data_IF_198103543293
#
_entry.id   IF_198103543293
#
_cell.length_a   1.000
_cell.length_b   1.000
_cell.length_c   1.000
_cell.angle_alpha   90.00
_cell.angle_beta   90.00
_cell.angle_gamma   90.00
#
_symmetry.space_group_name_H-M   'P 1'
#
loop_
_entity.id
_entity.type
_entity.pdbx_description
1 polymer ?
#
# COMPACT_ATOMS: atom_id res chain seq x y z
N UNK A 1 -9.94 -10.97 -1.96
CA UNK A 1 -9.08 -10.76 -2.54
C UNK A 1 -8.25 -11.23 -1.83
N UNK A 2 -6.96 -11.46 -2.28
CA UNK A 2 -5.76 -12.05 -1.83
C UNK A 2 -4.56 -11.60 -2.43
N UNK A 3 -4.86 -10.57 -3.40
CA UNK A 3 -3.49 -10.04 -4.36
C UNK A 3 -3.46 -8.09 -4.21
N UNK A 4 -2.33 -7.63 -4.04
CA UNK A 4 -2.02 -6.22 -3.67
C UNK A 4 -1.40 -6.17 -5.28
N UNK A 5 -1.43 -4.66 -5.98
CA UNK A 5 -1.05 -4.00 -6.82
C UNK A 5 -0.25 -3.26 -6.78
N UNK A 6 1.20 -3.44 -7.58
CA UNK A 6 2.68 -2.69 -7.45
C UNK A 6 2.45 -1.83 -8.48
N UNK A 7 2.76 -0.44 -8.24
CA UNK A 7 2.74 0.57 -8.96
C UNK A 7 4.17 1.59 -9.44
N UNK A 8 4.99 1.31 -10.01
CA UNK A 8 6.21 2.43 -9.94
C UNK A 8 6.09 3.57 -10.50
N UNK A 9 6.11 4.42 -9.51
CA UNK A 9 6.59 5.84 -9.32
C UNK A 9 8.01 6.44 -10.39
N UNK A 10 8.95 5.80 -9.34
CA UNK A 10 10.29 6.09 -9.71
C UNK A 10 11.43 5.23 -9.70
N UNK A 11 11.46 4.39 -10.92
CA UNK A 11 12.72 3.72 -11.19
C UNK A 11 13.68 4.15 -12.40
N UNK A 12 14.96 4.48 -12.00
CA UNK A 12 15.96 4.97 -12.49
C UNK A 12 16.72 4.07 -12.90
N UNK A 13 17.05 2.74 -12.75
CA UNK A 13 17.99 1.96 -12.81
C UNK A 13 16.76 0.60 -13.99
N UNK A 14 15.86 1.11 -14.30
CA UNK A 14 14.56 -0.13 -14.77
C UNK A 14 14.66 -1.59 -13.59
N UNK A 15 14.92 -1.86 -12.56
CA UNK A 15 15.29 -2.51 -11.77
C UNK A 15 13.77 -3.16 -11.01
N UNK A 16 12.70 -2.37 -11.36
CA UNK A 16 11.35 -2.66 -10.53
C UNK A 16 10.60 -3.05 -11.64
N UNK A 17 10.53 -4.50 -12.57
CA UNK A 17 9.90 -5.02 -13.61
C UNK A 17 9.18 -5.96 -12.93
N UNK A 18 8.08 -6.58 -14.28
CA UNK A 18 6.98 -7.42 -13.80
C UNK A 18 7.72 -8.54 -13.30
N UNK A 19 8.82 -8.94 -13.99
CA UNK A 19 9.27 -10.37 -13.73
C UNK A 19 10.77 -10.53 -12.35
N UNK A 20 10.85 -9.25 -12.30
CA UNK A 20 11.90 -8.98 -11.27
C UNK A 20 11.37 -7.77 -10.46
N UNK A 21 10.81 -7.97 -9.90
CA UNK A 21 10.17 -6.54 -8.98
C UNK A 21 11.33 -6.17 -7.58
N UNK A 22 12.27 -5.86 -7.74
CA UNK A 22 13.75 -5.41 -7.18
C UNK A 22 13.97 -3.77 -6.91
N UNK A 23 13.24 -3.60 -5.62
CA UNK A 23 12.98 -2.41 -5.32
C UNK A 23 14.25 -1.93 -4.50
N UNK A 24 15.24 -1.12 -5.20
CA UNK A 24 16.53 -0.81 -4.84
C UNK A 24 16.61 0.91 -4.12
N UNK A 25 17.81 1.56 -3.69
CA UNK A 25 18.23 2.49 -2.83
C UNK A 25 17.94 3.72 -3.91
N UNK A 26 16.39 4.32 -3.49
CA UNK A 26 16.26 5.66 -4.43
C UNK A 26 14.98 5.81 -5.40
N UNK A 27 14.60 4.05 -5.53
CA UNK A 27 13.32 3.81 -6.32
C UNK A 27 11.55 4.30 -5.35
N UNK A 28 10.41 4.15 -5.73
CA UNK A 28 9.73 4.64 -5.28
C UNK A 28 8.83 3.69 -5.87
N UNK A 29 8.01 2.83 -4.89
CA UNK A 29 6.67 2.05 -5.04
C UNK A 29 5.51 2.57 -4.62
N UNK A 30 4.71 1.97 -5.26
CA UNK A 30 3.37 2.32 -4.50
C UNK A 30 2.25 0.88 -4.20
N UNK A 31 2.45 0.48 -3.17
CA UNK A 31 1.60 -0.74 -3.40
C UNK A 31 0.01 -0.20 -3.20
N UNK A 32 -0.89 -0.98 -4.13
CA UNK A 32 -2.47 -0.57 -3.90
C UNK A 32 -3.25 -2.19 -3.35
N UNK A 33 -3.96 -1.42 -2.59
CA UNK A 33 -4.77 -2.48 -2.01
C UNK A 33 -6.65 -1.97 -2.32
N UNK A 34 -6.99 -2.69 -2.78
CA UNK A 34 -8.19 -3.01 -3.02
C UNK A 34 -9.47 -3.16 -1.99
N UNK A 35 -9.77 -2.62 -1.00
CA UNK A 35 -9.94 -2.61 0.38
C UNK A 35 -11.55 -2.88 0.35
N UNK A 36 -12.15 -2.60 -0.96
CA UNK A 36 -14.06 -3.44 -1.43
C UNK A 36 -13.90 -5.21 -1.35
N UNK A 37 -12.87 -5.58 -2.65
CA UNK A 37 -12.42 -6.42 -2.84
C UNK A 37 -11.61 -7.75 -1.68
N UNK A 38 -11.14 -7.01 -0.64
CA UNK A 38 -10.66 -7.45 0.47
C UNK A 38 -11.38 -7.84 1.34
N UNK A 39 -12.16 -6.57 2.22
CA UNK A 39 -12.63 -6.65 3.12
C UNK A 39 -14.13 -5.99 2.99
N UNK A 40 -14.83 -5.84 2.29
CA UNK A 40 -16.31 -5.27 1.74
C UNK A 40 -16.47 -3.35 1.58
N UNK A 41 -15.44 -3.12 1.71
CA UNK A 41 -14.95 -1.74 2.04
C UNK A 41 -15.09 -1.28 3.14
N UNK A 42 -14.34 0.20 3.19
CA UNK A 42 -13.64 0.44 5.03
C UNK A 42 -14.96 1.26 5.34
N UNK A 43 -15.86 1.19 6.43
CA UNK A 43 -16.49 2.01 6.78
C UNK A 43 -15.68 3.06 7.69
N UNK A 44 -16.40 4.19 8.32
CA UNK A 44 -15.86 5.41 8.84
C UNK A 44 -16.03 4.91 10.25
N UNK A 45 -14.75 5.60 10.85
CA UNK A 45 -14.13 5.36 12.35
C UNK A 45 -13.67 3.81 12.95
N UNK A 46 -13.26 3.32 11.39
CA UNK A 46 -12.18 1.80 11.47
C UNK A 46 -10.98 2.18 11.55
N UNK A 47 -10.22 1.50 12.82
CA UNK A 47 -8.97 0.87 13.13
C UNK A 47 -8.64 0.55 12.02
N UNK A 48 -7.89 0.50 11.13
CA UNK A 48 -6.56 -0.84 9.72
C UNK A 48 -5.59 -0.73 11.00
N UNK A 49 -5.17 -1.95 10.87
CA UNK A 49 -3.69 -1.72 11.35
C UNK A 49 -3.09 -3.20 10.21
N UNK A 50 -1.87 -2.87 10.17
CA UNK A 50 -0.54 -4.10 9.27
C UNK A 50 0.75 -4.10 8.56
N UNK A 51 1.29 -4.93 8.88
CA UNK A 51 2.45 -5.41 8.68
C UNK A 51 2.85 -5.32 7.30
N UNK A 52 3.91 -4.92 6.74
CA UNK A 52 4.81 -4.68 5.37
C UNK A 52 5.86 -5.71 5.88
N UNK A 53 5.87 -6.94 5.60
CA UNK A 53 7.24 -7.64 5.97
C UNK A 53 7.96 -8.06 4.40
N UNK A 54 8.95 -7.82 4.17
CA UNK A 54 10.12 -8.06 3.21
C UNK A 54 10.54 -9.33 3.59
N UNK A 55 11.09 -10.38 2.61
CA UNK A 55 11.81 -11.53 2.73
C UNK A 55 13.22 -11.11 3.77
N UNK A 56 13.59 -9.81 3.58
CA UNK A 56 14.62 -9.38 4.45
C UNK A 56 14.78 -8.33 5.11
N UNK A 57 14.97 -7.48 6.01
CA UNK A 57 14.60 -6.77 6.96
C UNK A 57 13.88 -6.16 7.61
N UNK A 58 13.57 -5.30 8.24
CA UNK A 58 12.68 -4.43 9.06
C UNK A 58 11.25 -4.35 8.28
N UNK A 59 9.91 -5.10 9.07
CA UNK A 59 8.69 -5.11 8.88
C UNK A 59 8.59 -3.11 9.13
N UNK A 60 7.76 -3.09 7.93
CA UNK A 60 6.83 -1.90 7.99
C UNK A 60 5.18 -1.79 8.41
N UNK A 61 5.33 -0.78 9.43
CA UNK A 61 3.46 -0.58 9.58
C UNK A 61 2.66 0.12 9.34
N UNK A 62 1.94 -0.20 8.92
CA UNK A 62 0.77 0.39 8.65
C UNK A 62 -0.10 0.57 9.71
N UNK A 63 -0.62 1.82 10.09
CA UNK A 63 -1.99 1.93 11.42
C UNK A 63 -2.38 3.05 11.17
N UNK A 64 -3.55 3.12 10.81
CA UNK A 64 -4.84 4.70 10.50
C UNK A 64 -5.78 4.14 11.13
N UNK A 65 -7.05 4.98 11.45
CA UNK A 65 -7.99 4.99 11.52
C UNK A 65 -8.77 6.17 10.37
N UNK A 66 -9.96 5.54 10.16
CA UNK A 66 -10.75 6.23 8.98
C UNK A 66 -11.47 7.49 9.44
N UNK A 67 -11.72 8.29 8.22
CA UNK A 67 -12.55 9.94 9.16
C UNK A 67 -13.63 9.03 9.72
N UNK A 68 -14.51 10.39 9.94
CA UNK A 68 -16.31 10.19 10.71
C UNK A 68 -16.82 9.96 9.52
N UNK A 69 -16.37 10.77 8.32
CA UNK A 69 -17.06 10.98 7.18
C UNK A 69 -16.47 10.98 5.84
N UNK A 70 -17.10 10.12 4.60
CA UNK A 70 -16.11 10.23 3.64
C UNK A 70 -16.42 11.35 2.71
N UNK A 71 -15.88 12.98 2.35
CA UNK A 71 -16.81 13.68 1.54
C UNK A 71 -15.74 14.32 -0.02
N UNK A 72 -14.45 13.51 0.15
CA UNK A 72 -13.61 13.39 -0.88
C UNK A 72 -13.12 11.75 -1.46
N UNK A 73 -12.60 11.84 -2.64
CA UNK A 73 -12.27 10.93 -3.12
C UNK A 73 -10.89 10.15 -3.03
N UNK A 74 -10.10 11.25 -2.53
CA UNK A 74 -9.00 11.20 -1.88
C UNK A 74 -8.20 11.45 -0.42
N UNK A 75 -7.73 10.39 0.26
CA UNK A 75 -7.23 10.65 1.82
C UNK A 75 -6.12 10.66 2.16
N UNK A 76 -5.60 11.54 3.20
CA UNK A 76 -3.97 11.03 3.40
C UNK A 76 -4.15 10.49 4.55
N UNK A 77 -4.05 9.45 5.09
CA UNK A 77 -4.04 8.74 6.44
C UNK A 77 -2.88 8.15 7.04
N UNK A 78 -1.79 8.59 6.35
CA UNK A 78 -0.21 8.52 7.25
C UNK A 78 0.50 9.10 5.75
#
# INVERSE_FOLDING_TARGET
ANKFGVIVLNDVDGSCQQSTPVINKGDKVALTVNATAAFGGLSTRTYVWGTVMPEQGAPGIISFTTPATYVYDVYQLQ
#
